data_IF_927440368145
#
_entry.id   IF_927440368145
#
_cell.length_a   1.000
_cell.length_b   1.000
_cell.length_c   1.000
_cell.angle_alpha   90.00
_cell.angle_beta   90.00
_cell.angle_gamma   90.00
#
_symmetry.space_group_name_H-M   'P 1'
#
loop_
_entity.id
_entity.type
_entity.pdbx_description
1 polymer ?
#
# COMPACT_ATOMS: atom_id res chain seq x y z
N UNK A 1 2.08 -11.69 15.47
CA UNK A 1 2.46 -10.71 14.85
C UNK A 1 2.77 -11.14 13.93
N UNK A 2 1.66 -10.17 12.92
CA UNK A 2 1.05 -10.55 11.32
C UNK A 2 1.98 -10.78 10.34
N UNK A 3 3.74 -10.61 10.88
CA UNK A 3 4.70 -11.09 9.76
C UNK A 3 5.06 -11.95 9.86
N UNK A 4 4.48 -13.60 11.13
CA UNK A 4 4.69 -14.58 10.86
C UNK A 4 3.35 -15.24 9.97
N UNK A 5 2.19 -14.62 9.46
CA UNK A 5 1.40 -15.26 8.74
C UNK A 5 1.60 -14.61 7.36
N UNK A 6 2.27 -14.04 7.08
CA UNK A 6 2.69 -13.26 5.26
C UNK A 6 4.30 -13.61 5.19
N UNK A 7 4.33 -13.56 3.77
CA UNK A 7 5.30 -13.96 3.12
C UNK A 7 6.56 -12.86 3.04
N UNK A 8 7.94 -13.00 2.72
CA UNK A 8 8.38 -11.78 2.40
C UNK A 8 8.78 -11.52 0.82
N UNK A 9 8.60 -10.67 0.27
CA UNK A 9 8.70 -10.01 -0.96
C UNK A 9 9.97 -9.62 -1.60
N UNK A 10 11.10 -9.44 -0.42
CA UNK A 10 11.95 -8.43 -0.31
C UNK A 10 11.59 -6.71 -0.49
N UNK A 11 12.49 -6.30 -1.36
CA UNK A 11 12.16 -4.74 -1.06
C UNK A 11 12.00 -4.03 -2.19
N UNK A 12 11.49 -4.89 -3.34
CA UNK A 12 10.57 -4.98 -4.29
C UNK A 12 11.28 -3.63 -5.54
N UNK A 13 12.36 -3.53 -5.50
CA UNK A 13 13.18 -2.27 -5.59
C UNK A 13 13.41 -0.54 -5.16
N UNK A 14 12.71 -0.60 -3.94
CA UNK A 14 12.75 0.18 -2.89
C UNK A 14 13.65 -0.11 -1.45
N UNK A 15 14.91 1.27 -1.90
CA UNK A 15 15.74 0.85 -0.81
C UNK A 15 15.19 1.20 0.26
N UNK A 16 15.40 0.67 1.68
CA UNK A 16 14.79 0.69 3.01
C UNK A 16 13.15 0.20 3.18
N UNK A 17 12.75 0.22 2.20
CA UNK A 17 11.45 -0.75 2.87
C UNK A 17 11.39 -2.29 2.51
N UNK A 18 10.79 -3.12 3.50
CA UNK A 18 10.42 -4.31 2.90
C UNK A 18 8.99 -4.57 2.91
N UNK A 19 8.63 -5.22 2.15
CA UNK A 19 7.43 -5.97 1.64
C UNK A 19 6.86 -6.96 1.68
N UNK A 20 5.71 -7.44 2.07
CA UNK A 20 5.17 -8.88 2.26
C UNK A 20 3.66 -8.95 2.30
N UNK A 21 3.95 -9.80 1.33
CA UNK A 21 2.62 -10.29 0.76
C UNK A 21 1.60 -11.23 1.81
N UNK A 22 0.08 -11.21 1.26
CA UNK A 22 -0.37 -12.14 2.15
C UNK A 22 -0.27 -14.05 1.78
N UNK A 23 -0.14 -14.52 3.01
CA UNK A 23 -0.33 -16.59 1.77
C UNK A 23 -1.18 -16.08 1.38
N UNK A 24 -2.85 -15.94 2.22
CA UNK A 24 -4.14 -16.26 1.77
C UNK A 24 -4.75 -15.04 1.85
N UNK A 25 -6.23 -14.98 1.50
CA UNK A 25 -7.63 -14.28 1.70
C UNK A 25 -7.28 -14.01 3.09
N UNK A 26 -7.09 -14.44 3.85
CA UNK A 26 -8.02 -14.64 5.75
C UNK A 26 -6.49 -14.39 6.03
N UNK A 27 -5.60 -13.45 5.50
CA UNK A 27 -4.32 -12.83 6.39
C UNK A 27 -4.43 -11.21 6.83
N UNK A 28 -5.00 -10.82 7.66
CA UNK A 28 -4.21 -11.48 9.30
C UNK A 28 -5.72 -12.56 9.62
N UNK A 29 -5.05 -14.00 10.23
CA UNK A 29 -6.19 -14.81 10.65
C UNK A 29 -6.88 -14.13 11.73
N UNK A 30 -8.34 -14.01 11.97
CA UNK A 30 -9.73 -13.72 12.97
C UNK A 30 -10.01 -15.53 13.02
N UNK A 31 -10.78 -15.13 14.26
CA UNK A 31 -11.89 -16.38 15.32
C UNK A 31 -12.74 -17.12 13.94
N UNK A 32 -13.20 -16.09 13.18
CA UNK A 32 -13.94 -16.39 12.27
C UNK A 32 -13.91 -17.00 11.02
N UNK A 33 -12.69 -17.10 11.13
CA UNK A 33 -12.15 -17.35 9.61
C UNK A 33 -12.44 -17.08 8.48
N UNK A 34 -12.99 -15.87 8.38
CA UNK A 34 -13.55 -15.10 7.23
C UNK A 34 -12.24 -14.14 6.62
N UNK A 35 -12.37 -14.16 5.05
CA UNK A 35 -11.87 -13.19 4.50
C UNK A 35 -11.49 -11.89 4.93
N UNK A 36 -10.38 -11.42 4.66
CA UNK A 36 -9.85 -10.33 5.16
C UNK A 36 -9.98 -9.50 3.85
N UNK A 37 -10.17 -7.93 4.23
CA UNK A 37 -10.05 -6.81 2.94
C UNK A 37 -8.12 -7.36 2.45
N UNK A 38 -7.99 -6.64 1.45
CA UNK A 38 -6.96 -6.75 0.37
C UNK A 38 -5.57 -5.97 1.22
N UNK A 39 -4.38 -6.12 1.28
CA UNK A 39 -3.72 -5.17 1.73
C UNK A 39 -2.38 -5.53 1.19
N UNK A 40 -1.48 -4.27 1.53
CA UNK A 40 0.05 -4.19 0.96
C UNK A 40 0.31 -3.90 2.60
N UNK A 41 1.18 -4.96 2.29
CA UNK A 41 2.28 -4.40 3.79
C UNK A 41 3.63 -3.80 4.05
N UNK A 42 4.45 -2.84 4.43
CA UNK A 42 5.24 -2.72 4.20
C UNK A 42 6.23 -2.68 5.66
N UNK A 43 7.42 -2.86 5.43
CA UNK A 43 8.13 -2.34 6.84
C UNK A 43 9.44 -1.62 6.55
N UNK A 44 9.21 -0.50 7.07
CA UNK A 44 10.57 0.73 6.02
C UNK A 44 10.93 1.07 7.94
N UNK A 45 12.57 1.38 7.54
CA UNK A 45 13.51 1.65 8.56
C UNK A 45 12.69 2.92 9.48
N UNK A 46 12.84 4.00 10.55
CA UNK A 46 12.27 4.91 10.54
C UNK A 46 12.87 6.51 9.86
N UNK A 47 14.41 5.88 9.12
CA UNK A 47 14.78 7.10 9.05
C UNK A 47 15.23 6.49 7.26
N UNK A 48 14.64 5.97 6.84
CA UNK A 48 14.45 5.62 5.25
C UNK A 48 13.55 6.62 4.73
N UNK A 49 13.94 6.53 3.36
CA UNK A 49 13.40 7.72 2.17
C UNK A 49 12.30 7.34 2.27
N UNK A 50 11.80 5.99 2.18
CA UNK A 50 10.44 5.31 1.61
C UNK A 50 9.50 5.38 2.55
N UNK A 51 9.95 5.32 3.79
CA UNK A 51 8.96 5.69 4.95
C UNK A 51 8.89 7.37 5.00
N UNK A 52 9.85 8.34 5.43
CA UNK A 52 9.33 9.75 4.89
C UNK A 52 8.43 10.06 3.61
N UNK A 53 8.94 9.47 2.58
CA UNK A 53 7.89 10.07 1.62
C UNK A 53 6.48 9.62 1.60
N UNK A 54 5.94 8.02 2.35
CA UNK A 54 4.68 7.48 2.52
C UNK A 54 4.02 8.80 3.68
N UNK A 55 4.82 9.09 4.38
CA UNK A 55 4.73 10.04 5.60
C UNK A 55 4.20 11.32 5.02
N UNK A 56 4.99 11.73 4.39
CA UNK A 56 4.75 13.68 3.67
C UNK A 56 3.69 13.60 2.79
N UNK A 57 3.45 12.62 2.28
CA UNK A 57 2.74 12.21 1.05
C UNK A 57 1.46 12.29 1.82
N UNK A 58 1.33 11.62 2.52
CA UNK A 58 -0.35 11.34 3.35
C UNK A 58 -0.58 12.68 4.07
N UNK A 59 0.47 13.39 4.55
CA UNK A 59 0.15 14.18 5.52
C UNK A 59 -0.11 15.77 4.51
N UNK A 60 0.45 15.72 3.45
CA UNK A 60 0.17 16.74 2.00
C UNK A 60 -1.48 16.73 1.96
N UNK A 61 -1.68 15.39 1.62
CA UNK A 61 -3.08 15.14 1.12
C UNK A 61 -3.98 15.62 2.07
N UNK A 62 -3.71 15.32 3.93
CA UNK A 62 -4.93 15.52 4.87
C UNK A 62 -4.68 17.22 4.74
N UNK A 63 -3.63 17.74 4.67
CA UNK A 63 -3.89 19.58 5.14
C UNK A 63 -4.84 19.93 3.59
N UNK A 64 -4.22 19.67 2.45
CA UNK A 64 -4.90 20.23 1.43
C UNK A 64 -5.87 19.49 0.76
N UNK A 65 -7.18 19.45 1.22
CA UNK A 65 -8.21 19.21 0.22
C UNK A 65 -8.55 19.16 -1.27
N UNK A 66 -8.08 20.22 -1.87
CA UNK A 66 -7.99 20.68 -3.28
C UNK A 66 -6.85 19.38 -4.13
N UNK A 67 -5.67 19.04 -3.29
CA UNK A 67 -4.69 18.25 -3.85
C UNK A 67 -5.27 16.92 -3.75
N UNK A 68 -6.36 16.45 -3.02
CA UNK A 68 -7.26 15.31 -2.88
C UNK A 68 -8.09 14.78 -4.06
N UNK A 69 -8.75 15.93 -4.48
CA UNK A 69 -9.74 16.50 -5.10
C UNK A 69 -8.76 16.21 -7.11
N UNK A 70 -7.93 16.90 -7.04
CA UNK A 70 -7.12 16.35 -8.34
C UNK A 70 -6.78 15.08 -8.49
N UNK A 71 -5.87 14.49 -7.26
CA UNK A 71 -5.36 12.90 -7.25
C UNK A 71 -6.43 11.95 -7.36
N UNK A 72 -7.64 12.18 -7.14
CA UNK A 72 -8.67 11.44 -6.90
C UNK A 72 -8.92 11.88 -8.42
N UNK A 73 -9.53 12.59 -8.99
CA UNK A 73 -9.52 12.62 -10.20
C UNK A 73 -8.60 12.44 -11.23
N UNK A 74 -7.26 12.14 -11.30
CA UNK A 74 -6.40 11.88 -11.79
C UNK A 74 -6.58 10.11 -11.88
N UNK A 75 -6.59 9.52 -10.63
CA UNK A 75 -6.72 8.27 -10.66
C UNK A 75 -8.01 7.53 -11.35
N UNK A 76 -9.17 8.22 -11.16
CA UNK A 76 -10.26 7.65 -11.89
C UNK A 76 -10.18 7.73 -13.62
N UNK A 77 -9.83 8.77 -13.82
CA UNK A 77 -9.38 8.89 -15.58
C UNK A 77 -8.14 8.05 -15.58
N UNK A 78 -7.03 7.97 -15.35
CA UNK A 78 -6.39 6.63 -15.62
C UNK A 78 -7.12 5.11 -15.19
N UNK A 79 -7.81 5.06 -14.25
CA UNK A 79 -8.33 3.66 -14.36
C UNK A 79 -9.58 3.28 -15.49
N UNK A 80 -10.14 4.82 -16.07
CA UNK A 80 -10.87 4.76 -17.01
C UNK A 80 -9.74 4.30 -18.74
N UNK A 81 -9.02 4.73 -18.16
CA UNK A 81 -8.10 4.67 -19.78
C UNK A 81 -7.60 3.15 -19.74
N UNK A 82 -6.87 2.85 -18.66
CA UNK A 82 -6.11 1.89 -18.69
C UNK A 82 -6.66 0.36 -17.37
N UNK A 83 -7.71 0.54 -18.15
CA UNK A 83 -9.06 -0.71 -17.17
C UNK A 83 -8.06 -1.90 -16.83
N UNK A 84 -7.89 -2.20 -17.70
CA UNK A 84 -7.20 -3.61 -17.44
C UNK A 84 -5.89 -4.27 -17.90
N UNK A 85 -5.28 -2.67 -17.52
CA UNK A 85 -3.80 -2.94 -17.89
C UNK A 85 -3.27 -1.78 -16.64
N UNK A 86 -3.15 -2.46 -15.30
CA UNK A 86 -2.08 -1.63 -14.04
C UNK A 86 -1.18 -1.58 -14.44
N UNK A 87 -0.14 -1.99 -15.80
CA UNK A 87 1.14 -1.35 -15.56
C UNK A 87 1.74 -0.19 -16.31
N UNK A 88 0.26 0.13 -17.27
CA UNK A 88 -0.09 1.44 -17.69
C UNK A 88 0.30 2.33 -17.43
#
# INVERSE_FOLDING_TARGET
>A
MIFSMSDHEGNLGVEGREAFGRRDGRVPYNPDNQPNAEHHLYVCTQESEAFIKHIVFRDILRQHTHLVDEYAEIKKKLATIYRDNRQA
#
